data_IF_543149357770
#
_entry.id   IF_543149357770
#
_cell.length_a   1.000
_cell.length_b   1.000
_cell.length_c   1.000
_cell.angle_alpha   90.00
_cell.angle_beta   90.00
_cell.angle_gamma   90.00
#
_symmetry.space_group_name_H-M   'P 1'
#
loop_
_entity.id
_entity.type
_entity.pdbx_description
1 polymer ?
#
# COMPACT_ATOMS: atom_id res chain seq x y z
N UNK A 1 25.93 -2.63 -2.19
CA UNK A 1 25.46 -3.93 -2.93
C UNK A 1 23.83 -3.96 -2.39
N UNK A 2 23.06 -4.11 -3.60
CA UNK A 2 21.95 -4.90 -4.23
C UNK A 2 21.99 -6.51 -4.05
N UNK A 3 20.75 -6.59 -3.99
CA UNK A 3 19.32 -7.01 -3.35
C UNK A 3 19.05 -8.36 -3.12
N UNK A 4 17.92 -8.15 -1.75
CA UNK A 4 17.31 -9.35 -1.02
C UNK A 4 15.75 -9.42 -0.64
N UNK A 5 15.04 -9.55 -1.90
CA UNK A 5 13.76 -9.79 -2.03
C UNK A 5 13.10 -11.50 -1.38
N UNK A 6 12.05 -11.47 -0.77
CA UNK A 6 11.51 -12.51 -0.68
C UNK A 6 10.74 -12.82 0.45
N UNK A 7 9.37 -11.88 0.07
CA UNK A 7 8.13 -12.90 -0.31
C UNK A 7 6.68 -12.99 1.45
N UNK A 8 6.42 -12.48 1.79
CA UNK A 8 4.77 -12.67 2.26
C UNK A 8 4.46 -14.50 1.90
N UNK A 9 4.18 -15.29 3.06
CA UNK A 9 3.58 -16.01 2.92
C UNK A 9 1.98 -16.06 3.18
N UNK A 10 1.15 -16.08 1.98
CA UNK A 10 -0.13 -16.18 1.68
C UNK A 10 -0.82 -17.33 2.57
N UNK A 11 -1.20 -17.79 3.73
CA UNK A 11 -1.97 -19.20 4.41
C UNK A 11 -3.29 -19.00 3.26
N UNK A 12 -3.24 -19.78 2.29
CA UNK A 12 -4.53 -19.99 1.39
C UNK A 12 -4.75 -21.49 2.10
N UNK A 13 -5.75 -22.15 2.87
CA UNK A 13 -6.42 -23.22 3.35
C UNK A 13 -8.16 -23.35 2.64
N UNK A 14 -7.58 -24.50 1.82
CA UNK A 14 -8.82 -24.82 0.84
C UNK A 14 -9.60 -25.79 1.81
N UNK A 15 -10.67 -25.62 1.92
CA UNK A 15 -11.82 -26.64 1.93
C UNK A 15 -11.92 -27.90 1.65
N UNK A 16 -11.07 -29.19 1.85
CA UNK A 16 -11.09 -30.61 1.26
C UNK A 16 -12.37 -31.19 2.19
N UNK A 17 -13.33 -31.33 1.56
CA UNK A 17 -14.49 -32.78 2.25
C UNK A 17 -14.86 -33.49 1.01
N UNK A 18 -14.49 -33.52 0.32
CA UNK A 18 -15.24 -34.55 -0.61
C UNK A 18 -14.85 -36.09 -0.23
N UNK A 19 -16.07 -36.89 -0.07
CA UNK A 19 -16.11 -38.49 0.32
C UNK A 19 -15.35 -39.19 -0.39
N UNK A 20 -14.51 -40.07 -0.28
CA UNK A 20 -13.23 -41.02 -0.69
C UNK A 20 -13.53 -41.79 0.34
N UNK A 21 -14.72 -43.20 -0.32
CA UNK A 21 -14.90 -44.11 -0.01
C UNK A 21 -15.09 -44.87 -0.86
N UNK A 22 -14.05 -45.62 -1.69
CA UNK A 22 -14.00 -46.56 -2.36
C UNK A 22 -12.43 -46.91 -2.98
N UNK A 23 -11.10 -47.06 -2.66
CA UNK A 23 -9.97 -47.21 -3.14
C UNK A 23 -9.79 -48.69 -3.01
N UNK A 24 -9.97 -49.55 -4.04
CA UNK A 24 -8.96 -50.60 -3.89
C UNK A 24 -8.33 -50.71 -5.25
N UNK A 25 -7.02 -50.57 -4.83
CA UNK A 25 -5.67 -50.37 -5.78
C UNK A 25 -5.75 -51.61 -6.57
N UNK A 26 -5.56 -51.12 -8.38
CA UNK A 26 -4.54 -51.90 -9.17
C UNK A 26 -3.64 -52.05 -9.29
N UNK A 27 -2.85 -52.43 -9.39
CA UNK A 27 -1.40 -52.27 -9.80
C UNK A 27 -1.58 -52.25 -11.36
N UNK A 28 -0.59 -51.35 -11.57
CA UNK A 28 -0.73 -50.94 -13.06
C UNK A 28 0.36 -52.19 -13.70
N UNK A 29 -0.74 -52.74 -14.76
CA UNK A 29 -0.82 -53.23 -15.96
C UNK A 29 -2.02 -52.83 -17.00
N UNK A 30 -1.75 -52.07 -17.71
CA UNK A 30 -2.33 -51.60 -18.99
C UNK A 30 -3.33 -52.69 -19.82
N UNK A 31 -4.73 -52.37 -20.05
CA UNK A 31 -5.16 -53.51 -21.30
C UNK A 31 -5.26 -52.43 -22.70
N UNK A 32 -5.14 -53.07 -23.29
CA UNK A 32 -5.20 -52.86 -24.76
C UNK A 32 -6.61 -53.22 -24.98
N UNK A 33 -7.33 -51.92 -25.72
CA UNK A 33 -8.74 -51.93 -25.83
C UNK A 33 -9.42 -53.10 -26.40
N UNK A 34 -10.26 -54.05 -25.84
CA UNK A 34 -11.44 -54.93 -26.76
C UNK A 34 -12.71 -54.55 -25.80
N UNK A 35 -13.14 -53.88 -26.36
CA UNK A 35 -15.00 -53.84 -26.41
C UNK A 35 -15.28 -54.71 -26.51
N UNK A 36 -15.91 -55.58 -25.76
CA UNK A 36 -16.92 -56.89 -26.54
C UNK A 36 -16.90 -57.89 -25.33
N UNK A 37 -16.31 -57.99 -24.16
CA UNK A 37 -16.62 -59.25 -23.46
C UNK A 37 -17.14 -58.21 -21.98
N UNK A 38 -18.25 -58.41 -21.49
CA UNK A 38 -18.32 -58.71 -20.10
C UNK A 38 -17.75 -59.08 -19.14
N UNK A 39 -16.75 -58.08 -17.69
CA UNK A 39 -16.31 -58.57 -17.00
C UNK A 39 -16.66 -59.87 -16.39
N UNK A 40 -16.00 -61.30 -16.77
CA UNK A 40 -16.49 -62.43 -16.24
C UNK A 40 -16.57 -62.77 -14.55
N UNK A 41 -17.72 -61.96 -14.19
CA UNK A 41 -17.69 -62.46 -12.90
C UNK A 41 -16.55 -64.09 -12.20
N UNK A 42 -16.28 -63.60 -11.81
CA UNK A 42 -15.67 -65.16 -10.87
C UNK A 42 -15.76 -66.17 -10.38
N UNK A 43 -17.55 -66.46 -10.66
CA UNK A 43 -18.19 -67.42 -10.44
C UNK A 43 -17.74 -68.64 -9.79
N UNK A 44 -16.58 -69.24 -10.12
CA UNK A 44 -15.71 -70.45 -9.45
C UNK A 44 -14.57 -70.03 -9.17
N UNK A 45 -14.39 -68.77 -8.28
CA UNK A 45 -13.35 -68.25 -7.66
C UNK A 45 -13.78 -68.49 -6.20
N UNK A 46 -12.85 -69.24 -5.18
CA UNK A 46 -13.50 -69.37 -3.85
C UNK A 46 -13.78 -68.13 -2.63
N UNK A 47 -12.92 -67.51 -3.18
CA UNK A 47 -12.40 -65.96 -2.58
C UNK A 47 -13.58 -65.17 -2.67
N UNK A 48 -14.01 -65.18 -4.06
CA UNK A 48 -15.60 -64.79 -4.55
C UNK A 48 -16.52 -65.33 -3.63
N UNK A 49 -16.44 -66.55 -3.66
CA UNK A 49 -17.57 -67.01 -3.32
C UNK A 49 -17.99 -67.03 -1.87
N UNK A 50 -17.04 -66.39 -1.13
CA UNK A 50 -16.92 -66.48 0.44
C UNK A 50 -17.03 -65.15 0.60
N UNK A 51 -16.57 -64.01 -0.06
CA UNK A 51 -16.67 -62.68 -0.15
C UNK A 51 -18.43 -62.37 -0.31
N UNK A 52 -18.94 -62.74 -1.35
CA UNK A 52 -20.63 -62.86 -1.84
C UNK A 52 -21.44 -63.60 -0.88
N UNK A 53 -20.58 -64.73 -0.17
CA UNK A 53 -21.62 -65.15 0.79
C UNK A 53 -21.69 -64.37 1.75
N UNK A 54 -20.42 -63.67 2.44
CA UNK A 54 -20.41 -62.73 3.75
C UNK A 54 -21.52 -61.55 3.65
N UNK A 55 -21.48 -61.12 2.01
CA UNK A 55 -22.24 -59.90 1.74
C UNK A 55 -23.51 -59.97 1.89
N UNK A 56 -24.36 -61.57 1.23
CA UNK A 56 -25.76 -61.50 1.33
C UNK A 56 -26.16 -61.72 2.54
N UNK A 57 -24.96 -62.34 3.55
CA UNK A 57 -25.03 -63.02 4.90
C UNK A 57 -25.42 -61.61 5.78
N UNK A 58 -24.39 -60.99 5.99
CA UNK A 58 -24.34 -59.06 6.61
C UNK A 58 -25.64 -58.49 6.13
N UNK A 59 -26.03 -58.46 4.74
CA UNK A 59 -27.03 -57.81 4.63
C UNK A 59 -28.92 -58.08 4.99
N UNK A 60 -28.59 -59.26 5.19
CA UNK A 60 -29.61 -60.38 5.50
C UNK A 60 -30.00 -60.11 7.37
N UNK A 61 -28.86 -60.26 8.26
CA UNK A 61 -28.69 -59.77 9.25
C UNK A 61 -28.74 -58.41 9.66
N UNK A 62 -28.35 -56.82 8.93
CA UNK A 62 -28.62 -55.72 8.81
C UNK A 62 -30.31 -55.51 8.70
N UNK A 63 -31.24 -56.44 8.44
CA UNK A 63 -32.26 -56.34 7.99
C UNK A 63 -33.17 -57.24 8.55
N UNK A 64 -32.67 -57.81 9.83
CA UNK A 64 -33.59 -58.67 10.87
C UNK A 64 -34.08 -59.64 10.36
N UNK A 65 -33.97 -60.25 9.12
CA UNK A 65 -33.87 -61.48 7.95
C UNK A 65 -33.92 -62.98 9.37
N UNK A 66 -34.90 -63.53 9.59
CA UNK A 66 -34.72 -64.92 10.77
C UNK A 66 -33.74 -65.92 10.09
N UNK A 67 -33.00 -65.90 9.15
CA UNK A 67 -32.42 -66.86 8.13
C UNK A 67 -31.41 -66.53 7.66
N UNK A 68 -30.22 -67.30 7.49
CA UNK A 68 -28.91 -67.26 7.18
C UNK A 68 -28.39 -68.23 6.24
N UNK A 69 -27.62 -68.06 5.19
CA UNK A 69 -26.51 -69.06 3.93
C UNK A 69 -25.52 -69.66 4.83
N UNK A 70 -26.04 -70.84 4.96
CA UNK A 70 -24.82 -71.50 5.69
C UNK A 70 -23.74 -72.48 4.61
N UNK A 71 -22.16 -72.40 4.93
CA UNK A 71 -21.53 -72.77 4.13
C UNK A 71 -21.47 -74.59 4.36
N UNK A 72 -21.03 -75.34 3.17
CA UNK A 72 -20.26 -74.70 1.95
C UNK A 72 -21.42 -74.40 1.13
N UNK A 73 -22.47 -74.77 1.34
CA UNK A 73 -23.91 -75.45 0.67
C UNK A 73 -24.88 -74.76 1.26
N UNK A 74 -25.75 -74.09 1.18
CA UNK A 74 -27.05 -73.60 1.93
C UNK A 74 -28.11 -74.40 1.63
N UNK A 75 -29.25 -74.53 2.41
CA UNK A 75 -30.36 -75.67 2.50
C UNK A 75 -31.37 -74.71 1.13
N UNK A 76 -31.75 -75.82 0.31
CA UNK A 76 -32.90 -75.13 -0.48
C UNK A 76 -34.01 -74.27 -0.48
N UNK A 77 -34.22 -74.13 1.02
CA UNK A 77 -35.10 -73.50 1.78
C UNK A 77 -34.85 -72.48 2.01
N UNK A 78 -33.29 -72.47 2.54
CA UNK A 78 -32.60 -71.09 3.29
C UNK A 78 -32.44 -70.09 1.87
N UNK A 79 -32.23 -70.20 0.80
CA UNK A 79 -31.89 -70.05 -0.55
C UNK A 79 -32.98 -69.20 -1.22
N UNK A 80 -34.08 -70.31 -1.14
CA UNK A 80 -35.50 -69.84 -1.50
C UNK A 80 -35.51 -68.81 -0.30
N UNK A 81 -35.70 -68.59 0.40
CA UNK A 81 -36.34 -67.62 1.52
C UNK A 81 -35.38 -66.69 1.57
N UNK A 82 -33.96 -66.68 1.08
CA UNK A 82 -33.46 -65.32 0.59
C UNK A 82 -33.57 -64.82 -0.55
N UNK A 83 -34.29 -65.41 -1.88
CA UNK A 83 -34.64 -65.03 -2.73
C UNK A 83 -35.80 -64.29 -2.86
N UNK A 84 -36.71 -64.48 -2.41
CA UNK A 84 -38.36 -64.01 -1.81
C UNK A 84 -37.84 -63.05 -0.87
N UNK A 85 -37.03 -62.69 0.24
CA UNK A 85 -36.88 -61.53 0.91
C UNK A 85 -36.20 -60.50 -0.12
N UNK A 86 -35.43 -60.80 -0.69
CA UNK A 86 -34.66 -60.08 -2.07
C UNK A 86 -35.48 -59.18 -2.82
N UNK A 87 -36.84 -60.14 -3.46
CA UNK A 87 -37.67 -59.81 -4.40
C UNK A 87 -38.58 -58.25 -3.53
N UNK A 88 -39.20 -59.18 -2.78
CA UNK A 88 -40.10 -57.90 -2.18
C UNK A 88 -39.26 -56.71 -1.70
N UNK A 89 -38.05 -56.73 -1.24
CA UNK A 89 -37.38 -55.80 -0.90
C UNK A 89 -36.96 -54.96 -1.96
N UNK A 90 -36.80 -55.47 -3.55
CA UNK A 90 -37.00 -54.35 -4.56
C UNK A 90 -37.78 -54.16 -5.43
N UNK A 91 -39.21 -54.74 -4.42
CA UNK A 91 -40.44 -54.04 -4.46
C UNK A 91 -40.98 -54.73 -6.13
N UNK A 92 -40.65 -55.99 -5.99
CA UNK A 92 -41.09 -56.68 -6.74
C UNK A 92 -42.58 -57.36 -6.36
N UNK A 93 -43.20 -57.51 -5.37
CA UNK A 93 -44.24 -57.90 -4.91
C UNK A 93 -44.46 -57.21 -3.50
N UNK A 94 -45.47 -56.83 -2.76
CA UNK A 94 -45.92 -56.45 -1.74
C UNK A 94 -45.74 -57.67 -0.79
N UNK A 95 -45.26 -56.87 0.83
CA UNK A 95 -44.67 -57.94 1.95
C UNK A 95 -45.31 -58.76 2.55
N UNK A 96 -47.06 -58.27 2.16
CA UNK A 96 -48.40 -58.91 2.81
C UNK A 96 -48.78 -60.35 1.32
N UNK A 97 -47.79 -60.72 -0.03
CA UNK A 97 -47.91 -61.21 -0.89
C UNK A 97 -46.62 -62.17 -1.33
N UNK A 98 -46.01 -61.79 -0.41
CA UNK A 98 -44.26 -62.59 -0.61
C UNK A 98 -44.81 -64.12 -0.50
N UNK A 99 -45.77 -64.84 -0.41
CA UNK A 99 -45.92 -65.90 -0.27
C UNK A 99 -46.37 -66.82 -1.79
N UNK A 100 -47.25 -66.00 -2.53
CA UNK A 100 -47.45 -66.04 -4.08
C UNK A 100 -46.29 -66.20 -5.24
N UNK A 101 -44.92 -66.27 -4.54
CA UNK A 101 -43.74 -65.70 -5.39
C UNK A 101 -43.04 -67.11 -5.59
N UNK A 102 -43.47 -67.60 -6.98
CA UNK A 102 -43.13 -68.82 -7.69
C UNK A 102 -41.55 -68.84 -7.96
N UNK A 103 -40.58 -69.05 -7.22
CA UNK A 103 -39.06 -68.69 -7.38
C UNK A 103 -38.48 -68.94 -9.23
N UNK A 104 -39.06 -70.22 -9.57
CA UNK A 104 -38.44 -70.89 -10.64
C UNK A 104 -39.70 -70.06 -12.36
N UNK A 105 -40.14 -69.42 -11.56
CA UNK A 105 -40.70 -68.61 -12.87
C UNK A 105 -40.32 -66.83 -12.58
N UNK A 106 -40.72 -66.62 -11.60
CA UNK A 106 -40.53 -64.82 -11.13
C UNK A 106 -39.32 -64.28 -11.29
N UNK A 107 -38.11 -65.67 -10.84
CA UNK A 107 -36.59 -64.88 -10.29
C UNK A 107 -36.17 -64.77 -11.59
N UNK A 108 -36.46 -65.51 -12.76
CA UNK A 108 -35.89 -65.48 -14.24
C UNK A 108 -36.30 -63.88 -14.94
N UNK A 109 -37.78 -63.70 -14.93
CA UNK A 109 -38.52 -62.67 -15.18
C UNK A 109 -38.26 -61.02 -14.71
N UNK A 110 -37.67 -61.58 -13.39
CA UNK A 110 -36.96 -60.38 -12.61
C UNK A 110 -35.73 -60.28 -13.20
N UNK A 111 -34.77 -61.17 -13.10
CA UNK A 111 -33.40 -60.85 -13.47
C UNK A 111 -33.02 -60.30 -14.43
N UNK A 112 -33.94 -60.70 -15.82
CA UNK A 112 -33.83 -60.80 -16.96
C UNK A 112 -34.54 -59.08 -17.39
N UNK A 113 -35.75 -58.46 -16.58
CA UNK A 113 -35.76 -57.65 -16.31
C UNK A 113 -34.55 -55.59 -15.49
N UNK A 114 -33.72 -56.48 -14.75
CA UNK A 114 -32.59 -55.63 -14.45
C UNK A 114 -31.82 -56.10 -14.96
N UNK A 115 -31.46 -56.50 -16.36
CA UNK A 115 -30.94 -57.22 -17.08
C UNK A 115 -29.02 -57.84 -16.55
N UNK A 116 -29.71 -58.57 -15.30
CA UNK A 116 -28.86 -59.06 -14.63
C UNK A 116 -27.64 -59.63 -15.41
N UNK A 117 -26.36 -59.84 -15.84
CA UNK A 117 -25.38 -60.05 -16.28
C UNK A 117 -25.07 -61.69 -16.31
N UNK A 118 -25.51 -62.41 -15.55
CA UNK A 118 -25.30 -63.75 -14.89
C UNK A 118 -26.85 -64.66 -15.31
N UNK A 119 -26.54 -65.52 -16.51
CA UNK A 119 -27.18 -66.16 -16.64
C UNK A 119 -28.08 -67.27 -15.64
N UNK A 120 -29.43 -67.37 -14.95
CA UNK A 120 -29.83 -68.57 -14.36
C UNK A 120 -30.90 -69.42 -15.06
N UNK A 121 -30.58 -70.52 -15.15
CA UNK A 121 -31.88 -70.84 -15.74
C UNK A 121 -32.79 -71.81 -14.88
N UNK A 122 -34.12 -72.30 -15.24
CA UNK A 122 -35.33 -72.26 -14.36
C UNK A 122 -35.21 -74.19 -13.74
N UNK A 123 -34.52 -74.62 -14.56
CA UNK A 123 -33.30 -76.22 -13.87
C UNK A 123 -32.42 -75.64 -12.49
N UNK A 124 -31.87 -74.34 -12.54
CA UNK A 124 -31.12 -74.00 -10.78
C UNK A 124 -31.99 -73.72 -10.04
N UNK A 125 -33.37 -72.92 -10.40
CA UNK A 125 -34.18 -72.34 -9.24
C UNK A 125 -35.69 -73.72 -9.02
N UNK A 126 -35.86 -74.82 -9.73
CA UNK A 126 -36.01 -76.06 -9.01
C UNK A 126 -35.55 -76.78 -7.80
N UNK A 127 -34.03 -77.15 -8.17
CA UNK A 127 -33.33 -77.34 -7.04
C UNK A 127 -32.15 -76.69 -6.91
N UNK A 128 -32.31 -75.13 -5.22
CA UNK A 128 -31.74 -74.50 -5.39
C UNK A 128 -30.71 -75.33 -4.30
N UNK A 129 -29.30 -75.21 -4.43
CA UNK A 129 -28.00 -76.07 -3.84
C UNK A 129 -28.00 -77.31 -4.18
N UNK A 130 -27.87 -77.31 -5.47
CA UNK A 130 -27.14 -78.37 -6.51
C UNK A 130 -25.45 -77.65 -6.57
N UNK A 131 -24.19 -78.69 -6.04
CA UNK A 131 -22.99 -78.35 -5.73
C UNK A 131 -22.70 -77.74 -6.91
N UNK A 132 -22.91 -78.06 -8.32
CA UNK A 132 -22.35 -77.37 -9.56
C UNK A 132 -22.84 -76.04 -10.03
N UNK A 133 -24.52 -75.92 -9.56
CA UNK A 133 -24.92 -74.76 -9.87
C UNK A 133 -25.09 -73.59 -8.77
N UNK A 134 -24.76 -74.20 -7.67
CA UNK A 134 -24.39 -73.31 -6.64
C UNK A 134 -23.69 -71.86 -7.05
N UNK A 135 -22.56 -72.14 -7.32
CA UNK A 135 -21.22 -71.03 -7.60
C UNK A 135 -22.35 -69.70 -8.19
N UNK A 136 -23.16 -70.34 -9.79
CA UNK A 136 -23.94 -69.03 -10.60
C UNK A 136 -25.17 -68.58 -9.44
N UNK A 137 -25.75 -69.33 -8.83
CA UNK A 137 -27.20 -68.93 -8.02
C UNK A 137 -26.46 -67.96 -6.83
N UNK A 138 -25.28 -68.41 -6.02
CA UNK A 138 -24.71 -67.14 -5.36
C UNK A 138 -24.36 -65.75 -6.03
N UNK A 139 -23.42 -66.19 -6.92
CA UNK A 139 -23.31 -64.68 -7.77
C UNK A 139 -24.15 -63.90 -7.94
N UNK A 140 -25.87 -64.89 -8.49
CA UNK A 140 -27.08 -64.15 -9.22
C UNK A 140 -27.66 -63.34 -8.12
N UNK A 141 -27.81 -64.46 -6.34
CA UNK A 141 -28.18 -63.35 -5.42
C UNK A 141 -27.51 -62.25 -4.68
N UNK A 142 -25.98 -62.80 -4.65
CA UNK A 142 -24.80 -61.97 -4.17
C UNK A 142 -25.32 -60.86 -5.72
N UNK A 143 -25.21 -60.38 -6.89
CA UNK A 143 -25.59 -59.49 -7.61
C UNK A 143 -27.34 -58.68 -7.11
N UNK A 144 -28.29 -59.39 -6.75
CA UNK A 144 -29.30 -58.95 -6.41
C UNK A 144 -28.77 -58.08 -4.76
N UNK A 145 -28.17 -58.88 -4.54
CA UNK A 145 -27.93 -57.71 -3.00
C UNK A 145 -27.40 -56.49 -3.32
N UNK A 146 -26.61 -56.57 -4.14
CA UNK A 146 -25.70 -55.25 -4.19
C UNK A 146 -27.28 -54.32 -5.13
N UNK A 147 -27.54 -54.62 -5.66
CA UNK A 147 -29.06 -53.53 -6.07
C UNK A 147 -29.70 -53.06 -5.14
N UNK A 148 -29.88 -54.04 -4.14
CA UNK A 148 -31.09 -53.41 -3.02
C UNK A 148 -30.08 -52.32 -2.17
N UNK A 149 -28.87 -53.09 -1.69
CA UNK A 149 -27.50 -52.25 -0.97
C UNK A 149 -27.69 -50.07 -1.46
N UNK A 150 -27.48 -50.83 -2.71
CA UNK A 150 -27.76 -49.59 -4.06
C UNK A 150 -29.20 -48.56 -3.88
N UNK A 151 -30.29 -49.58 -4.00
CA UNK A 151 -31.33 -48.80 -3.62
C UNK A 151 -31.94 -47.66 -2.32
N UNK A 152 -30.86 -48.84 -1.19
CA UNK A 152 -31.20 -48.15 -0.16
C UNK A 152 -30.19 -47.00 0.43
N UNK A 153 -29.25 -47.09 -0.23
CA UNK A 153 -27.97 -45.79 0.04
C UNK A 153 -28.79 -44.50 -0.90
N UNK A 154 -29.72 -45.23 -1.97
CA UNK A 154 -30.53 -44.00 -3.02
C UNK A 154 -31.42 -43.03 -1.84
N UNK A 155 -32.50 -44.19 -1.39
CA UNK A 155 -33.42 -43.61 0.02
C UNK A 155 -32.91 -42.94 0.66
N UNK A 156 -31.68 -43.04 1.31
CA UNK A 156 -31.01 -42.41 2.36
C UNK A 156 -30.49 -40.97 2.14
N UNK A 157 -29.90 -41.38 0.77
CA UNK A 157 -28.89 -40.26 0.41
C UNK A 157 -29.93 -38.88 -0.22
N UNK A 158 -31.39 -39.03 -0.68
CA UNK A 158 -32.05 -38.62 -1.10
C UNK A 158 -32.71 -37.09 0.09
N UNK A 159 -32.96 -38.17 1.60
CA UNK A 159 -33.27 -36.95 2.72
C UNK A 159 -31.95 -36.08 2.32
N UNK A 160 -31.06 -36.39 2.27
CA UNK A 160 -30.27 -35.08 2.50
C UNK A 160 -30.07 -34.28 1.66
N UNK A 161 -30.05 -34.44 0.20
CA UNK A 161 -30.18 -33.95 -0.58
C UNK A 161 -30.72 -32.47 -0.55
N UNK A 162 -30.57 -31.21 -0.33
CA UNK A 162 -31.06 -30.01 0.14
C UNK A 162 -31.76 -30.15 -1.54
N UNK A 163 -33.18 -29.91 -1.43
CA UNK A 163 -33.95 -29.29 -2.82
C UNK A 163 -33.46 -28.33 -3.40
N UNK A 164 -32.42 -28.59 -4.18
CA UNK A 164 -31.97 -27.13 -5.52
C UNK A 164 -33.25 -26.83 -5.97
N UNK A 165 -34.74 -27.39 -5.74
CA UNK A 165 -35.64 -26.06 -6.40
C UNK A 165 -35.99 -25.39 -5.47
N UNK A 166 -35.88 -24.00 -5.75
CA UNK A 166 -36.29 -23.24 -5.04
C UNK A 166 -37.59 -23.86 -3.60
N UNK A 167 -37.07 -23.22 -2.30
CA UNK A 167 -37.86 -23.62 -1.57
C UNK A 167 -39.12 -22.90 -1.36
N UNK A 168 -39.60 -22.01 -2.25
CA UNK A 168 -41.25 -22.05 -2.65
C UNK A 168 -41.91 -22.77 -3.83
N UNK A 169 -40.94 -23.31 -4.83
CA UNK A 169 -41.54 -24.68 -5.52
C UNK A 169 -41.86 -25.47 -4.79
N UNK A 170 -40.81 -26.24 -3.66
CA UNK A 170 -40.78 -27.52 -3.08
C UNK A 170 -42.57 -26.63 -1.83
N UNK A 171 -42.82 -25.73 -1.38
CA UNK A 171 -43.76 -25.63 -0.93
C UNK A 171 -45.05 -25.33 -1.28
N UNK A 172 -45.36 -25.13 -2.83
CA UNK A 172 -46.15 -24.77 -3.34
C UNK A 172 -46.55 -26.31 -4.10
N UNK A 173 -45.57 -27.35 -4.49
CA UNK A 173 -45.77 -28.70 -4.68
C UNK A 173 -45.86 -29.46 -4.09
N UNK A 174 -45.55 -29.27 -2.63
CA UNK A 174 -46.28 -29.57 -1.55
C UNK A 174 -48.10 -29.41 -1.11
N UNK A 175 -48.21 -27.86 -1.30
CA UNK A 175 -49.93 -27.51 -1.26
C UNK A 175 -50.46 -28.03 -2.20
N UNK A 176 -49.91 -28.02 -3.94
CA UNK A 176 -50.60 -28.93 -4.24
C UNK A 176 -50.89 -30.05 -4.97
N UNK A 177 -49.80 -30.87 -4.05
CA UNK A 177 -49.85 -32.21 -4.07
C UNK A 177 -51.12 -33.00 -2.85
N UNK A 178 -50.79 -32.29 -1.94
CA UNK A 178 -52.36 -32.54 -0.84
C UNK A 178 -53.43 -31.92 -0.87
N UNK A 179 -53.45 -30.83 -2.36
CA UNK A 179 -54.98 -30.08 -2.30
C UNK A 179 -55.47 -31.20 -3.33
N UNK A 180 -54.71 -31.85 -4.51
CA UNK A 180 -54.91 -32.56 -5.29
C UNK A 180 -55.35 -33.84 -4.59
N UNK A 181 -54.87 -34.56 -3.64
CA UNK A 181 -55.48 -35.75 -2.27
C UNK A 181 -56.74 -35.56 -2.50
N UNK A 182 -57.16 -34.55 -1.50
CA UNK A 182 -58.06 -34.11 -0.99
C UNK A 182 -59.24 -34.19 -1.62
N UNK A 183 -58.88 -33.29 -3.10
CA UNK A 183 -60.07 -33.00 -4.66
C UNK A 183 -60.29 -34.71 -5.07
N UNK A 184 -58.66 -35.35 -4.64
CA UNK A 184 -59.09 -36.98 -5.28
C UNK A 184 -60.24 -37.73 -4.82
N UNK A 185 -60.57 -36.98 -3.24
CA UNK A 185 -60.98 -38.00 -1.74
C UNK A 185 -62.36 -37.24 -1.67
N UNK A 186 -62.75 -36.27 -2.74
CA UNK A 186 -64.17 -35.58 -2.23
C UNK A 186 -63.99 -34.86 -1.28
N UNK A 187 -63.07 -34.36 -0.21
CA UNK A 187 -63.14 -34.11 0.81
C UNK A 187 -62.50 -32.46 0.90
N UNK A 188 -63.86 -32.02 0.33
CA UNK A 188 -63.63 -30.28 0.03
C UNK A 188 -63.65 -29.34 0.76
N UNK A 189 -63.92 -29.46 1.97
CA UNK A 189 -63.71 -28.60 3.31
C UNK A 189 -62.12 -28.94 4.02
N UNK A 190 -61.40 -29.65 3.29
CA UNK A 190 -59.77 -29.78 3.76
C UNK A 190 -59.21 -29.53 2.79
N UNK A 191 -59.48 -29.00 1.61
CA UNK A 191 -59.13 -28.21 0.46
C UNK A 191 -59.16 -26.36 1.16
N UNK A 192 -60.40 -26.57 1.63
CA UNK A 192 -60.35 -24.85 1.93
C UNK A 192 -59.81 -24.80 3.40
N UNK A 193 -59.75 -25.65 4.05
CA UNK A 193 -58.72 -25.31 5.15
C UNK A 193 -57.56 -25.33 5.13
N UNK A 194 -56.74 -26.07 3.71
CA UNK A 194 -55.86 -26.33 3.10
C UNK A 194 -55.34 -24.78 2.49
N UNK A 195 -56.22 -24.03 1.97
CA UNK A 195 -55.87 -22.62 1.16
C UNK A 195 -56.08 -22.18 2.23
N UNK A 196 -56.45 -21.87 3.20
CA UNK A 196 -56.49 -20.82 4.41
C UNK A 196 -55.15 -20.60 5.33
N UNK A 197 -54.71 -22.17 5.28
CA UNK A 197 -53.56 -22.06 6.12
C UNK A 197 -52.09 -21.59 5.26
N UNK A 198 -52.48 -22.21 4.08
CA UNK A 198 -51.16 -21.73 3.17
C UNK A 198 -51.25 -19.91 3.14
N UNK A 199 -52.60 -19.73 2.72
CA UNK A 199 -52.77 -18.24 2.32
C UNK A 199 -51.76 -17.41 3.95
N UNK A 200 -52.18 -17.84 5.27
CA UNK A 200 -52.10 -17.11 6.26
C UNK A 200 -50.57 -17.66 6.42
N UNK A 201 -49.60 -18.37 5.96
CA UNK A 201 -48.71 -18.44 5.87
C UNK A 201 -48.03 -17.57 5.13
N UNK A 202 -48.33 -17.52 3.98
CA UNK A 202 -47.79 -16.47 3.04
C UNK A 202 -47.72 -15.25 3.31
N UNK A 203 -49.64 -14.72 3.97
CA UNK A 203 -48.89 -13.59 4.83
C UNK A 203 -48.30 -12.88 5.74
N UNK A 204 -48.04 -14.19 6.76
CA UNK A 204 -47.38 -13.94 7.63
C UNK A 204 -45.09 -13.70 7.04
N UNK A 205 -45.21 -14.39 6.02
CA UNK A 205 -44.02 -14.33 5.58
C UNK A 205 -43.85 -13.15 4.52
N UNK A 206 -44.74 -12.39 4.28
CA UNK A 206 -44.91 -11.05 4.03
C UNK A 206 -45.02 -10.16 4.60
N UNK A 207 -45.16 -10.35 5.88
CA UNK A 207 -45.16 -9.02 6.55
C UNK A 207 -43.68 -8.85 7.75
N UNK A 208 -43.39 -10.21 8.07
CA UNK A 208 -42.32 -10.73 8.34
C UNK A 208 -41.06 -9.97 7.25
N UNK A 209 -41.05 -9.93 5.72
CA UNK A 209 -40.33 -9.61 4.82
C UNK A 209 -40.29 -8.30 5.06
N UNK A 210 -41.88 -7.15 4.98
CA UNK A 210 -41.96 -5.83 4.84
C UNK A 210 -41.55 -5.42 6.13
N UNK A 211 -41.54 -5.76 7.67
CA UNK A 211 -41.11 -5.85 8.84
C UNK A 211 -39.68 -5.40 9.16
N UNK A 212 -38.85 -6.44 8.03
CA UNK A 212 -37.73 -6.53 7.73
C UNK A 212 -37.12 -5.12 7.02
N UNK A 213 -37.69 -5.24 5.71
CA UNK A 213 -37.27 -4.17 4.80
C UNK A 213 -37.67 -2.54 5.48
N UNK A 214 -38.79 -2.68 6.44
CA UNK A 214 -38.42 -1.01 7.19
C UNK A 214 -37.29 -1.25 7.95
N UNK A 215 -37.07 -1.94 8.92
CA UNK A 215 -36.24 -1.71 9.36
C UNK A 215 -34.90 -1.57 8.96
N UNK A 216 -34.60 -2.33 7.74
CA UNK A 216 -33.23 -1.93 7.29
C UNK A 216 -33.17 -0.34 6.33
N UNK A 217 -34.19 -0.19 5.90
CA UNK A 217 -34.67 1.29 5.80
C UNK A 217 -33.74 2.18 6.45
N UNK A 218 -34.59 2.08 7.49
CA UNK A 218 -34.51 3.10 9.18
C UNK A 218 -33.15 3.08 9.07
N UNK A 219 -32.16 1.92 9.36
CA UNK A 219 -30.90 1.97 9.79
C UNK A 219 -30.36 2.28 8.62
N UNK A 220 -30.35 2.37 7.35
CA UNK A 220 -29.68 3.12 5.94
C UNK A 220 -29.82 4.45 6.39
N UNK A 221 -31.39 5.24 6.52
CA UNK A 221 -31.15 6.14 6.75
C UNK A 221 -30.54 7.26 8.09
N UNK A 222 -30.50 5.98 9.43
CA UNK A 222 -29.33 6.96 10.22
C UNK A 222 -27.66 6.47 9.80
N UNK A 223 -27.56 5.48 8.90
CA UNK A 223 -26.28 5.42 8.47
C UNK A 223 -25.70 6.33 7.17
N UNK A 224 -26.73 6.98 6.56
CA UNK A 224 -26.76 8.20 5.85
C UNK A 224 -26.79 9.57 6.50
N UNK A 225 -27.61 9.76 7.83
CA UNK A 225 -27.30 10.84 8.81
C UNK A 225 -26.00 10.76 8.90
N UNK A 226 -25.94 9.82 9.81
CA UNK A 226 -23.93 9.60 10.45
C UNK A 226 -23.06 9.95 9.13
N UNK A 227 -22.82 9.46 7.82
CA UNK A 227 -22.12 9.57 6.73
C UNK A 227 -22.08 11.11 6.43
N UNK A 228 -23.61 12.07 6.61
CA UNK A 228 -23.44 12.89 6.63
C UNK A 228 -22.62 14.24 7.17
N UNK A 229 -23.13 14.19 8.76
CA UNK A 229 -22.45 14.24 9.56
C UNK A 229 -21.05 14.53 9.81
N UNK A 230 -20.29 12.75 9.22
CA UNK A 230 -18.81 13.00 9.42
C UNK A 230 -18.37 13.52 7.70
N UNK A 231 -18.90 14.17 7.01
CA UNK A 231 -18.62 14.65 5.40
C UNK A 231 -19.01 16.25 6.23
N UNK A 232 -19.63 16.75 6.81
CA UNK A 232 -19.65 18.11 7.46
C UNK A 232 -19.14 18.44 8.23
N UNK A 233 -18.67 17.43 9.40
CA UNK A 233 -17.80 17.76 10.39
C UNK A 233 -16.23 18.16 9.53
N UNK A 234 -15.50 19.27 10.02
CA UNK A 234 -14.52 19.97 9.62
C UNK A 234 -13.68 18.76 9.85
N UNK A 235 -12.87 17.25 8.89
CA UNK A 235 -12.18 16.58 9.18
C UNK A 235 -10.75 17.03 10.30
N UNK A 236 -10.52 16.39 10.99
CA UNK A 236 -9.04 17.03 12.08
C UNK A 236 -7.71 17.29 11.17
N UNK A 237 -8.08 16.23 10.02
CA UNK A 237 -7.27 16.62 8.53
C UNK A 237 -7.64 18.09 8.06
N UNK A 238 -8.65 18.78 7.60
CA UNK A 238 -8.48 19.99 7.41
C UNK A 238 -8.26 21.08 8.18
N UNK A 239 -8.44 20.29 9.66
CA UNK A 239 -7.81 21.62 10.71
C UNK A 239 -6.65 21.99 10.38
N UNK A 240 -5.61 20.64 10.69
CA UNK A 240 -4.41 20.38 10.70
C UNK A 240 -4.03 20.87 9.06
N UNK A 241 -4.46 20.61 8.13
CA UNK A 241 -3.76 21.11 6.16
C UNK A 241 -3.98 22.91 7.20
N UNK A 242 -4.97 23.17 7.13
CA UNK A 242 -4.91 24.76 7.51
C UNK A 242 -3.61 25.26 8.66
N UNK A 243 -3.43 24.43 9.69
CA UNK A 243 -2.45 24.76 11.07
C UNK A 243 -1.44 24.32 10.04
N UNK A 244 -0.76 23.21 9.24
CA UNK A 244 0.42 23.11 8.38
C UNK A 244 0.29 24.60 7.38
N UNK A 245 -0.46 25.06 6.61
CA UNK A 245 -0.50 25.87 6.06
C UNK A 245 -0.46 27.37 6.34
N UNK A 246 -1.07 27.74 7.91
CA UNK A 246 -0.29 28.76 8.67
C UNK A 246 1.18 28.58 8.76
N UNK A 247 1.44 27.31 9.50
CA UNK A 247 2.86 26.86 10.11
C UNK A 247 4.04 27.34 8.79
N UNK A 248 3.75 26.86 7.46
CA UNK A 248 4.27 27.28 6.32
C UNK A 248 4.89 28.44 6.13
N UNK A 249 4.08 29.06 6.45
CA UNK A 249 3.74 30.65 5.79
C UNK A 249 4.38 31.33 6.96
N UNK A 250 4.96 31.13 8.31
CA UNK A 250 5.53 31.54 8.82
C UNK A 250 6.97 31.15 9.07
N UNK A 251 6.99 29.65 8.62
CA UNK A 251 8.55 29.04 8.26
C UNK A 251 9.17 30.30 7.06
N UNK A 252 8.60 30.53 6.31
CA UNK A 252 8.92 31.31 5.04
C UNK A 252 9.21 33.09 5.60
N UNK A 253 8.13 33.24 6.34
CA UNK A 253 8.79 34.83 7.42
C UNK A 253 9.40 34.76 8.01
N UNK A 254 9.97 33.60 8.33
CA UNK A 254 11.45 33.52 9.11
C UNK A 254 12.49 33.30 8.25
N UNK A 255 12.10 33.04 7.50
CA UNK A 255 13.39 32.51 6.67
C UNK A 255 13.88 33.91 6.01
N UNK A 256 12.96 34.66 5.63
CA UNK A 256 12.87 35.96 5.12
C UNK A 256 13.63 36.83 5.99
N UNK A 257 13.38 36.96 7.45
CA UNK A 257 14.02 38.09 8.53
C UNK A 257 15.57 37.47 9.00
N UNK A 258 15.60 35.99 8.91
CA UNK A 258 17.16 35.37 8.76
C UNK A 258 18.06 35.80 7.56
N UNK A 259 17.64 35.64 6.27
CA UNK A 259 18.20 36.37 5.18
C UNK A 259 18.51 37.82 5.28
N UNK A 260 17.65 38.90 5.40
CA UNK A 260 17.74 40.23 6.07
C UNK A 260 18.74 40.58 7.11
N UNK A 261 18.45 39.46 8.41
CA UNK A 261 19.83 39.86 9.40
C UNK A 261 21.38 39.48 9.10
N UNK A 262 21.39 38.14 8.22
CA UNK A 262 22.47 37.55 7.66
C UNK A 262 22.85 38.72 6.60
N UNK A 263 22.17 39.36 5.89
CA UNK A 263 22.59 40.55 4.81
C UNK A 263 23.40 41.54 5.90
N UNK A 264 22.71 42.00 6.54
CA UNK A 264 23.26 43.04 7.45
C UNK A 264 24.50 42.54 8.17
N UNK A 265 24.19 41.23 9.25
CA UNK A 265 25.65 41.19 9.43
C UNK A 265 26.94 41.45 8.54
N UNK A 266 26.52 40.72 7.12
CA UNK A 266 27.68 40.36 6.00
C UNK A 266 28.15 42.38 5.40
N UNK A 267 27.04 43.17 5.65
CA UNK A 267 27.63 44.38 5.60
C UNK A 267 27.77 45.03 6.63
N UNK A 268 28.31 44.90 7.60
CA UNK A 268 28.38 45.24 8.95
C UNK A 268 29.81 44.88 9.32
N UNK A 269 30.20 43.63 8.99
CA UNK A 269 31.44 42.82 9.21
C UNK A 269 32.42 43.22 7.61
N UNK A 270 31.69 43.79 6.71
CA UNK A 270 32.55 44.70 5.48
C UNK A 270 33.05 46.07 6.04
N UNK A 271 31.98 46.39 6.72
CA UNK A 271 32.28 47.87 7.28
C UNK A 271 33.40 47.99 8.06
N UNK A 272 33.34 46.81 9.13
CA UNK A 272 34.12 47.02 10.48
C UNK A 272 36.04 46.98 10.02
N UNK A 273 35.80 45.73 8.47
CA UNK A 273 36.81 45.06 8.11
C UNK A 273 37.98 46.35 7.42
N UNK A 274 36.73 47.21 6.82
CA UNK A 274 37.42 48.43 6.07
C UNK A 274 37.71 49.66 6.86
N UNK A 275 37.02 49.68 8.04
CA UNK A 275 37.44 50.68 9.38
C UNK A 275 38.65 50.35 10.01
N UNK A 276 38.98 48.88 9.76
CA UNK A 276 40.54 48.36 10.58
C UNK A 276 41.27 48.59 9.67
N UNK A 277 41.16 48.67 8.20
CA UNK A 277 42.27 48.79 7.39
C UNK A 277 42.34 50.53 7.64
N UNK A 278 41.35 51.34 7.65
CA UNK A 278 41.74 52.89 8.12
C UNK A 278 42.04 53.19 9.04
N UNK A 279 42.24 52.22 10.35
CA UNK A 279 42.83 52.50 11.84
C UNK A 279 44.01 52.32 11.69
N UNK A 280 44.12 50.85 10.85
CA UNK A 280 46.13 50.32 10.64
C UNK A 280 46.29 51.29 9.99
N UNK A 281 46.19 52.09 8.57
CA UNK A 281 46.98 53.11 7.76
C UNK A 281 46.96 54.25 8.79
N UNK A 282 46.24 54.85 9.52
CA UNK A 282 46.27 56.12 10.76
C UNK A 282 47.13 55.93 11.62
N UNK A 283 47.61 54.30 12.32
CA UNK A 283 48.26 54.03 12.97
C UNK A 283 49.78 54.22 12.79
N UNK A 284 49.95 53.47 11.02
CA UNK A 284 50.84 53.91 11.02
C UNK A 284 51.63 55.29 9.83
N UNK A 285 50.34 56.20 9.54
CA UNK A 285 50.78 57.94 9.67
C UNK A 285 51.50 58.53 10.97
N UNK A 286 50.55 58.15 12.00
CA UNK A 286 50.97 58.77 13.11
C UNK A 286 52.05 58.20 13.93
N UNK A 287 52.43 56.83 13.66
CA UNK A 287 54.00 56.61 13.93
C UNK A 287 55.08 57.15 13.35
N UNK A 288 54.47 57.04 12.14
CA UNK A 288 55.64 58.15 11.09
C UNK A 288 55.82 59.55 11.45
N UNK A 289 54.47 60.45 11.88
CA UNK A 289 54.44 61.36 12.39
C UNK A 289 55.32 61.93 13.37
N UNK A 290 55.28 60.85 14.74
CA UNK A 290 55.64 60.75 15.70
C UNK A 290 57.34 60.35 15.53
N UNK A 291 57.63 59.19 14.87
CA UNK A 291 59.09 59.33 14.40
C UNK A 291 59.79 60.67 13.71
N UNK A 292 59.21 61.43 13.43
CA UNK A 292 59.47 62.59 12.30
C UNK A 292 59.53 63.89 13.40
N UNK A 293 58.38 64.19 14.00
CA UNK A 293 58.71 65.06 15.15
C UNK A 293 59.73 64.77 16.32
N UNK A 294 60.20 63.84 16.74
CA UNK A 294 61.17 63.24 17.56
C UNK A 294 63.14 63.45 16.92
N UNK A 295 62.81 62.92 15.61
CA UNK A 295 63.56 63.35 14.68
C UNK A 295 64.06 64.96 14.82
N UNK A 296 63.01 66.04 14.32
CA UNK A 296 62.89 67.55 14.02
C UNK A 296 63.33 67.87 15.88
N UNK A 297 62.31 67.00 16.87
CA UNK A 297 63.55 67.97 18.12
C UNK A 297 64.57 67.61 18.01
N UNK A 298 65.42 66.22 17.87
CA UNK A 298 66.51 65.90 17.97
C UNK A 298 67.69 66.87 17.04
N UNK A 299 67.03 67.12 15.95
CA UNK A 299 67.56 68.53 15.00
C UNK A 299 67.72 69.71 15.56
N UNK A 300 66.79 70.38 16.35
CA UNK A 300 66.54 71.40 17.30
C UNK A 300 67.44 71.17 18.25
N UNK A 301 67.64 70.29 18.85
CA UNK A 301 68.34 70.39 20.17
C UNK A 301 69.90 70.57 19.47
N UNK A 302 70.45 69.86 18.68
CA UNK A 302 71.54 69.93 17.80
C UNK A 302 71.97 70.51 16.97
N UNK A 303 70.74 72.05 17.06
CA UNK A 303 70.98 73.29 16.41
C UNK A 303 72.14 74.35 17.71
N UNK A 304 72.94 74.88 17.47
CA UNK A 304 73.88 75.72 18.56
C UNK A 304 73.60 76.96 18.29
N UNK A 305 72.62 77.31 17.99
CA UNK A 305 71.74 78.67 17.82
C UNK A 305 70.14 78.74 18.43
N UNK A 306 69.85 79.24 19.34
CA UNK A 306 68.72 79.48 20.03
C UNK A 306 68.19 80.15 18.99
N UNK A 307 66.20 80.24 18.94
CA UNK A 307 65.46 81.46 19.00
C UNK A 307 65.44 82.72 19.47
N UNK A 308 66.05 82.93 20.60
CA UNK A 308 67.00 83.63 20.97
C UNK A 308 68.44 84.47 20.32
N UNK A 309 68.71 83.51 19.59
CA UNK A 309 69.76 83.96 18.94
C UNK A 309 69.63 84.26 17.43
N UNK A 310 68.63 84.08 16.92
CA UNK A 310 67.78 84.21 15.58
C UNK A 310 67.49 85.53 15.65
N UNK A 311 66.51 85.72 16.77
CA UNK A 311 65.78 86.60 17.60
C UNK A 311 67.24 88.01 17.57
N UNK A 312 68.35 87.67 18.04
CA UNK A 312 69.07 89.10 18.17
C UNK A 312 70.05 89.27 16.73
N UNK A 313 70.08 87.50 16.08
CA UNK A 313 70.69 88.09 14.65
C UNK A 313 69.92 88.94 13.69
N UNK A 314 68.57 88.83 14.12
CA UNK A 314 67.68 89.72 12.91
C UNK A 314 67.62 91.47 13.67
N UNK A 315 68.05 91.39 15.02
CA UNK A 315 67.26 92.74 15.35
C UNK A 315 69.10 93.45 14.65
N UNK A 316 70.32 92.73 14.84
CA UNK A 316 71.93 92.84 14.12
C UNK A 316 71.32 93.34 13.18
N UNK A 317 70.87 92.21 12.34
CA UNK A 317 70.68 92.96 10.84
C UNK A 317 69.80 93.56 10.35
N UNK A 318 69.12 94.38 10.79
CA UNK A 318 68.17 95.46 10.73
C UNK A 318 68.79 96.59 11.39
N UNK A 319 69.25 96.22 12.29
CA UNK A 319 70.02 97.47 13.28
C UNK A 319 71.32 97.78 11.50
N UNK A 320 72.37 97.11 11.66
CA UNK A 320 73.17 97.20 10.14
C UNK A 320 72.21 97.39 8.95
N UNK A 321 71.31 97.10 8.56
CA UNK A 321 70.32 97.76 7.23
C UNK A 321 70.13 99.09 7.36
N UNK A 322 69.84 99.78 8.50
CA UNK A 322 69.78 101.09 8.96
C UNK A 322 71.07 101.61 8.28
N UNK A 323 72.46 101.20 9.61
CA UNK A 323 73.27 102.08 9.21
C UNK A 323 73.76 101.96 7.63
N UNK A 324 73.47 100.98 7.02
CA UNK A 324 73.56 100.92 5.31
C UNK A 324 72.64 102.33 4.41
N UNK A 325 71.92 102.87 5.12
CA UNK A 325 70.58 103.36 4.81
C UNK A 325 71.22 105.41 5.04
N UNK A 326 71.58 105.20 6.24
CA UNK A 326 72.29 106.24 6.77
C UNK A 326 73.28 106.70 5.99
N UNK A 327 74.59 105.72 5.74
CA UNK A 327 75.27 105.89 5.13
C UNK A 327 75.32 106.65 3.75
N UNK A 328 74.05 105.77 3.26
CA UNK A 328 74.04 106.31 1.58
C UNK A 328 73.11 107.33 1.83
N UNK A 329 72.20 107.68 2.67
CA UNK A 329 71.62 109.41 2.93
C UNK A 329 72.96 110.33 3.03
N UNK A 330 73.95 109.93 3.73
CA UNK A 330 75.24 110.48 3.94
C UNK A 330 76.03 111.02 2.68
N UNK A 331 76.13 110.17 2.17
CA UNK A 331 76.93 109.66 0.87
C UNK A 331 76.18 111.32 -0.89
N UNK A 332 74.90 110.09 -0.46
CA UNK A 332 73.98 111.81 -1.40
C UNK A 332 73.90 112.80 -1.04
N UNK A 333 74.03 113.30 0.26
CA UNK A 333 74.46 114.70 0.85
C UNK A 333 76.00 115.46 0.62
N UNK A 334 76.71 114.31 0.45
CA UNK A 334 78.05 115.03 -0.13
C UNK A 334 78.32 114.72 -1.72
N UNK A 335 77.49 113.98 -2.33
CA UNK A 335 77.71 114.28 -3.65
C UNK A 335 76.92 115.48 -4.51
N UNK A 336 75.79 115.75 -3.23
CA UNK A 336 75.21 117.48 -3.59
C UNK A 336 75.77 118.37 -3.24
N UNK A 337 76.59 118.21 -2.29
CA UNK A 337 77.92 119.30 -2.20
C UNK A 337 79.31 119.50 -2.94
N UNK A 338 79.64 117.90 -3.19
CA UNK A 338 80.47 117.72 -4.74
C UNK A 338 79.97 118.58 -5.77
N UNK A 339 78.48 118.54 -6.10
CA UNK A 339 77.92 119.00 -7.14
C UNK A 339 78.16 120.63 -7.44
N UNK A 340 77.86 121.27 -5.89
CA UNK A 340 77.48 122.22 -5.59
C UNK A 340 78.69 123.17 -5.85
N UNK A 341 79.84 122.53 -5.46
CA UNK A 341 81.38 122.87 -5.62
C UNK A 341 81.37 123.01 -6.97
N UNK A 342 81.09 121.82 -7.43
CA UNK A 342 81.70 122.26 -8.98
C UNK A 342 81.20 122.70 -9.89
N UNK A 343 79.80 123.19 -9.65
CA UNK A 343 79.29 124.46 -10.27
C UNK A 343 79.60 126.20 -9.81
N UNK A 344 80.46 125.43 -8.48
CA UNK A 344 80.75 127.03 -8.36
C UNK A 344 82.42 126.84 -9.06
N UNK A 345 83.32 126.16 -9.09
CA UNK A 345 84.54 125.81 -9.87
C UNK A 345 84.16 126.13 -10.82
N UNK A 346 83.50 125.37 -11.86
CA UNK A 346 82.90 125.64 -13.47
C UNK A 346 82.43 127.22 -13.38
N UNK A 347 82.07 128.17 -12.28
CA UNK A 347 81.14 128.92 -12.75
C UNK A 347 82.86 130.57 -12.65
N UNK A 348 83.82 130.08 -11.75
CA UNK A 348 85.24 130.45 -11.72
C UNK A 348 85.65 130.30 -12.46
N UNK A 349 85.65 129.13 -13.57
CA UNK A 349 86.97 129.04 -14.22
C UNK A 349 86.25 130.04 -15.78
N UNK A 350 84.87 130.08 -15.83
CA UNK A 350 84.34 130.89 -16.81
C UNK A 350 84.48 132.73 -16.49
N UNK A 351 84.80 132.64 -14.96
CA UNK A 351 85.38 133.99 -15.37
C UNK A 351 86.29 133.86 -15.29
N UNK A 352 87.42 133.28 -15.25
CA UNK A 352 88.84 133.44 -15.36
C UNK A 352 89.35 133.37 -17.05
N UNK A 353 88.38 132.31 -17.70
CA UNK A 353 88.53 132.34 -19.44
C UNK A 353 87.68 133.45 -20.06
N UNK A 354 86.72 134.41 -19.36
CA UNK A 354 86.65 135.74 -19.81
C UNK A 354 87.85 136.80 -19.36
N UNK A 355 88.27 136.72 -18.16
CA UNK A 355 89.56 137.46 -17.70
C UNK A 355 90.84 137.05 -18.72
N UNK A 356 91.01 135.87 -19.21
CA UNK A 356 91.94 135.54 -20.44
C UNK A 356 91.52 136.17 -21.70
N UNK A 357 90.26 135.72 -21.74
CA UNK A 357 89.90 136.75 -23.05
C UNK A 357 90.18 138.01 -22.99
N UNK A 358 89.96 139.06 -22.06
CA UNK A 358 89.89 139.82 -21.87
C UNK A 358 91.49 140.83 -22.38
N UNK A 359 92.31 140.01 -21.07
CA UNK A 359 93.86 140.32 -21.26
C UNK A 359 94.44 140.20 -22.92
N UNK A 360 94.43 139.01 -23.60
CA UNK A 360 94.22 138.69 -24.81
C UNK A 360 93.82 139.63 -26.15
N UNK A 361 92.68 140.61 -25.34
CA UNK A 361 91.96 142.04 -26.09
C UNK A 361 92.87 142.60 -26.30
N UNK A 362 93.35 143.15 -24.68
CA UNK A 362 93.98 144.58 -24.27
C UNK A 362 95.63 143.99 -25.17
N UNK A 363 96.38 142.83 -24.97
CA UNK A 363 97.70 142.71 -26.11
C UNK A 363 97.58 143.14 -27.26
N UNK A 364 96.52 143.20 -28.21
CA UNK A 364 96.29 143.69 -29.35
C UNK A 364 96.50 145.34 -29.65
N UNK A 365 95.99 146.10 -28.52
CA UNK A 365 96.21 147.71 -29.01
C UNK A 365 97.68 148.11 -28.40
#
# INVERSE_FOLDING_TARGET
MRPGTGRRGTTNNPRDSDASFSSMSTTNQRPSSSIGRNPSIPINDKSYQIHALRTINSYLSSNSAPFYLKPPLPSAKDITSTLRFILVRLGYVDASSSSTIKIDEDVPIFLNFLKCPIKVTKSVLKTPGIPHSWPTLLAAIHWLVQCCLYNDHIGSSTMTATPTRSLTDSKLYDYTLRSYIHFMSNEDDEVDALDNAFREKLESQRDSAENKVKLLLEEVSELEKKIESLRSAPSARDVLEKEKSMLEEDVKKFHAIINECTSRIENVDKELKDKEKELEVKVEVSRRICEENDELKRSIEAQTFNMRDADRMKKELQAIERDITEAEAGRSAWEEKTWDLDSKISHKLKELENLSIECNQAIRR
#
